data_IF_218272557385
#
_entry.id   IF_218272557385
#
_cell.length_a   1.000
_cell.length_b   1.000
_cell.length_c   1.000
_cell.angle_alpha   90.00
_cell.angle_beta   90.00
_cell.angle_gamma   90.00
#
_symmetry.space_group_name_H-M   'P 1'
#
loop_
_entity.id
_entity.type
_entity.pdbx_description
1 polymer ?
#
# COMPACT_ATOMS: atom_id res chain seq x y z
N UNK A 1 -24.80 -61.29 47.25
CA UNK A 1 -23.64 -60.51 46.97
C UNK A 1 -23.90 -59.95 45.52
N UNK A 2 -24.11 -58.60 45.77
CA UNK A 2 -24.31 -57.44 44.57
C UNK A 2 -22.71 -57.07 43.83
N UNK A 3 -22.48 -57.30 42.73
CA UNK A 3 -21.48 -56.65 41.94
C UNK A 3 -21.74 -55.18 41.50
N UNK A 4 -20.88 -54.37 42.35
CA UNK A 4 -21.02 -52.92 41.94
C UNK A 4 -20.37 -52.61 40.74
N UNK A 5 -20.53 -52.04 39.62
CA UNK A 5 -19.75 -52.02 38.28
C UNK A 5 -19.69 -49.99 38.40
N UNK A 6 -18.51 -50.05 38.43
CA UNK A 6 -17.98 -48.75 38.61
C UNK A 6 -17.12 -48.40 36.85
N UNK A 7 -18.22 -47.52 36.34
CA UNK A 7 -17.52 -47.00 34.73
C UNK A 7 -17.23 -45.73 34.88
N UNK A 8 -15.86 -46.01 34.62
CA UNK A 8 -14.97 -44.35 34.68
C UNK A 8 -15.19 -43.92 33.43
N UNK A 9 -15.88 -42.80 33.37
CA UNK A 9 -15.85 -42.34 31.83
C UNK A 9 -14.90 -41.17 32.08
N UNK A 10 -13.66 -41.58 30.68
CA UNK A 10 -13.04 -40.66 30.07
C UNK A 10 -13.65 -39.81 29.99
N UNK A 11 -13.67 -38.03 29.98
CA UNK A 11 -13.38 -37.14 29.27
C UNK A 11 -12.48 -36.86 29.00
N UNK A 12 -12.23 -36.80 26.90
CA UNK A 12 -11.53 -35.81 26.20
C UNK A 12 -11.90 -34.56 26.02
N UNK A 13 -10.57 -33.81 26.93
CA UNK A 13 -10.26 -32.51 26.52
C UNK A 13 -9.75 -32.40 24.85
N UNK A 14 -10.28 -32.21 24.31
CA UNK A 14 -10.02 -31.78 22.91
C UNK A 14 -9.34 -30.10 23.52
N UNK A 15 -8.29 -29.75 23.71
CA UNK A 15 -7.68 -28.59 23.27
C UNK A 15 -7.76 -28.35 22.13
N UNK A 16 -8.42 -26.91 22.20
CA UNK A 16 -8.02 -26.79 20.16
C UNK A 16 -6.84 -25.83 20.68
N UNK A 17 -5.77 -26.06 19.37
CA UNK A 17 -4.69 -25.08 19.50
C UNK A 17 -5.27 -24.00 18.27
N UNK A 18 -5.27 -22.91 18.95
CA UNK A 18 -5.85 -21.63 17.69
C UNK A 18 -4.10 -21.84 17.40
N UNK A 19 -3.50 -21.90 16.39
CA UNK A 19 -2.31 -21.20 16.20
C UNK A 19 -2.49 -20.03 15.86
N UNK A 20 -1.52 -19.17 16.96
CA UNK A 20 -1.30 -17.92 16.79
C UNK A 20 -0.84 -17.99 15.17
N UNK A 21 -0.97 -16.98 14.25
CA UNK A 21 -0.25 -16.56 12.90
C UNK A 21 0.46 -15.53 13.31
N UNK A 22 1.82 -15.85 13.32
CA UNK A 22 2.62 -15.01 13.70
C UNK A 22 2.34 -13.48 12.22
N UNK A 23 2.50 -12.48 12.94
CA UNK A 23 1.52 -11.31 12.36
C UNK A 23 2.43 -10.88 11.39
N UNK A 24 2.10 -10.56 9.93
CA UNK A 24 2.50 -10.88 8.59
C UNK A 24 3.37 -8.87 9.00
N UNK A 25 4.81 -9.55 8.72
CA UNK A 25 6.08 -8.54 8.52
C UNK A 25 5.34 -7.29 8.05
N UNK A 26 4.27 -6.77 6.91
CA UNK A 26 4.09 -5.81 5.97
C UNK A 26 2.37 -6.07 6.43
N UNK A 27 1.15 -5.46 6.91
CA UNK A 27 0.02 -6.04 7.12
C UNK A 27 -0.60 -5.14 5.93
N UNK A 28 -1.81 -5.81 5.86
CA UNK A 28 -2.80 -5.13 4.70
C UNK A 28 -3.10 -4.02 5.24
N UNK A 29 -3.13 -2.61 4.48
CA UNK A 29 -3.80 -1.58 4.77
C UNK A 29 -4.82 -0.70 3.72
N UNK A 30 -5.94 0.33 4.17
CA UNK A 30 -6.55 0.30 2.75
C UNK A 30 -6.74 2.56 3.56
N UNK A 31 -6.39 3.09 2.44
CA UNK A 31 -6.55 4.62 2.85
C UNK A 31 -7.68 4.70 1.68
N UNK A 32 -9.20 5.40 1.73
CA UNK A 32 -9.92 5.49 1.60
C UNK A 32 -11.11 7.08 1.79
N UNK A 33 -11.14 7.70 0.84
CA UNK A 33 -12.13 8.98 1.09
C UNK A 33 -12.81 9.24 0.22
N UNK A 34 -14.15 9.96 0.25
CA UNK A 34 -15.52 9.99 -0.47
C UNK A 34 -15.59 11.22 -0.71
N UNK A 35 -15.64 12.08 -2.07
CA UNK A 35 -15.25 13.41 -2.39
C UNK A 35 -16.66 13.41 -3.53
N UNK A 36 -17.78 13.93 -3.25
CA UNK A 36 -18.51 14.31 -4.65
C UNK A 36 -19.36 13.18 -4.11
N UNK A 37 -19.44 12.28 -3.23
CA UNK A 37 -20.33 11.43 -3.40
C UNK A 37 -19.62 9.88 -4.10
N UNK A 38 -18.62 10.56 -4.89
CA UNK A 38 -17.57 9.40 -5.12
C UNK A 38 -16.52 8.65 -4.07
N UNK A 39 -16.03 7.31 -4.18
CA UNK A 39 -14.91 7.30 -3.25
C UNK A 39 -14.00 6.60 -4.31
N UNK A 40 -12.96 7.22 -3.84
CA UNK A 40 -11.21 7.02 -3.87
C UNK A 40 -10.68 5.96 -2.88
N UNK A 41 -10.11 4.72 -3.08
CA UNK A 41 -9.63 3.74 -1.99
C UNK A 41 -7.90 3.89 -2.85
N UNK A 42 -7.05 3.16 -2.12
CA UNK A 42 -5.75 2.74 -2.02
C UNK A 42 -5.55 1.20 -1.24
N UNK A 43 -5.47 0.51 -1.39
CA UNK A 43 -4.99 -1.13 -1.01
C UNK A 43 -3.48 -0.74 -1.07
N UNK A 44 -3.37 -1.79 -0.21
CA UNK A 44 -1.53 -1.13 0.19
C UNK A 44 -1.05 -2.30 1.13
N UNK A 45 -0.01 -3.18 1.05
CA UNK A 45 1.08 -3.39 2.42
C UNK A 45 1.74 -2.69 2.83
N UNK A 46 1.96 -2.36 4.36
CA UNK A 46 2.39 -1.45 5.19
C UNK A 46 3.37 -1.66 5.18
N UNK A 47 4.38 -1.88 4.73
CA UNK A 47 6.21 -1.86 5.12
C UNK A 47 6.73 -1.29 6.62
N UNK A 48 7.44 -1.89 7.78
CA UNK A 48 8.24 -0.85 8.64
C UNK A 48 9.47 -0.47 8.23
N UNK A 49 10.02 0.61 8.29
CA UNK A 49 11.06 0.70 8.95
C UNK A 49 11.79 -0.07 9.72
N UNK A 50 11.60 -0.51 10.98
CA UNK A 50 12.50 -1.65 11.38
C UNK A 50 13.83 -1.21 11.46
N UNK A 51 14.33 -0.18 12.20
CA UNK A 51 15.73 -0.07 12.63
C UNK A 51 16.63 0.16 11.27
N UNK A 52 16.15 0.46 10.06
CA UNK A 52 16.45 0.41 9.02
C UNK A 52 16.46 2.22 8.00
N UNK A 53 16.28 2.96 9.25
CA UNK A 53 17.04 3.99 8.74
C UNK A 53 17.82 4.72 7.95
N UNK A 54 17.38 5.77 7.09
CA UNK A 54 18.52 6.32 6.23
C UNK A 54 19.11 5.05 4.57
N UNK A 55 18.73 3.50 5.29
CA UNK A 55 18.96 2.21 4.12
C UNK A 55 17.94 1.80 3.44
N UNK A 56 16.43 2.76 3.45
CA UNK A 56 15.24 2.37 2.40
C UNK A 56 15.76 2.76 1.14
N UNK A 57 15.55 4.09 0.76
CA UNK A 57 15.92 5.06 -0.66
C UNK A 57 17.18 4.90 -1.08
N UNK A 58 17.83 5.07 -0.54
CA UNK A 58 19.54 4.87 -0.84
C UNK A 58 20.05 3.95 -1.56
N UNK A 59 20.83 4.32 -2.52
CA UNK A 59 21.78 3.38 -3.22
C UNK A 59 22.48 2.09 -2.45
N UNK A 60 22.02 0.97 -3.40
CA UNK A 60 22.08 -0.24 -2.59
C UNK A 60 20.88 -0.59 -1.19
N UNK A 61 20.07 0.43 -1.06
CA UNK A 61 19.02 0.54 -0.22
C UNK A 61 18.15 -1.17 -0.18
N UNK A 62 17.32 -0.83 0.91
CA UNK A 62 16.00 -2.07 0.60
C UNK A 62 14.95 -2.07 -0.22
N UNK A 63 14.94 -0.80 -0.99
CA UNK A 63 13.42 -0.78 -2.26
C UNK A 63 14.77 -1.55 -3.50
N UNK A 64 16.01 -1.07 -3.65
CA UNK A 64 16.83 -1.76 -4.97
C UNK A 64 17.28 -3.14 -4.89
N UNK A 65 17.17 -3.76 -3.48
CA UNK A 65 17.78 -4.77 -3.28
C UNK A 65 16.35 -6.11 -3.03
N UNK A 66 15.25 -5.14 -3.32
CA UNK A 66 14.25 -6.04 -2.80
C UNK A 66 12.60 -6.40 -4.39
N UNK A 67 13.36 -4.70 -5.35
CA UNK A 67 12.74 -4.83 -6.60
C UNK A 67 13.87 -5.04 -8.06
N UNK A 68 13.22 -5.57 -8.62
CA UNK A 68 14.02 -6.13 -9.99
C UNK A 68 13.68 -4.64 -10.67
N UNK A 69 12.45 -3.92 -11.10
CA UNK A 69 11.79 -2.95 -11.68
C UNK A 69 12.55 -1.51 -10.85
N UNK A 70 13.56 -1.69 -9.85
CA UNK A 70 14.33 -0.56 -9.73
C UNK A 70 14.83 0.55 -10.69
N UNK A 71 14.51 1.77 -10.33
CA UNK A 71 14.15 2.70 -9.59
C UNK A 71 12.69 2.51 -9.76
N UNK A 72 12.11 1.82 -10.03
CA UNK A 72 10.32 1.58 -10.01
C UNK A 72 9.56 0.81 -9.25
N UNK A 73 9.46 1.71 -8.13
CA UNK A 73 8.54 0.91 -6.98
C UNK A 73 7.47 0.42 -7.13
N UNK A 74 6.73 -0.83 -6.20
CA UNK A 74 5.46 -0.74 -6.14
C UNK A 74 4.87 0.08 -5.10
N UNK A 75 5.54 0.79 -4.61
CA UNK A 75 5.13 1.71 -3.40
C UNK A 75 4.30 1.15 -2.12
N UNK A 76 4.89 -0.26 -1.42
CA UNK A 76 4.44 -1.00 -0.46
C UNK A 76 4.77 -1.92 -0.42
N UNK A 77 4.12 -3.18 0.12
CA UNK A 77 4.96 -4.67 0.22
C UNK A 77 4.29 -6.10 -0.47
N UNK A 78 4.43 -6.45 -0.62
CA UNK A 78 3.87 -8.01 -0.47
C UNK A 78 3.23 -8.05 -1.80
N UNK A 79 1.80 -7.94 -1.84
CA UNK A 79 0.85 -7.57 -2.90
C UNK A 79 0.90 -6.23 -3.77
N UNK A 80 0.84 -6.13 -5.13
CA UNK A 80 0.71 -4.81 -5.95
C UNK A 80 0.08 -3.97 -5.16
N UNK A 81 0.34 -2.71 -4.89
CA UNK A 81 -0.18 -1.82 -4.43
C UNK A 81 -1.55 -0.96 -5.32
N UNK A 82 -2.78 -0.94 -4.64
CA UNK A 82 -4.08 -0.55 -6.11
C UNK A 82 -4.90 1.05 -6.06
N UNK A 83 -5.61 1.28 -6.57
CA UNK A 83 -6.45 2.04 -6.53
C UNK A 83 -7.59 1.71 -7.41
N UNK A 84 -8.41 2.27 -6.38
CA UNK A 84 -9.89 1.98 -6.94
C UNK A 84 -10.53 3.01 -6.92
N UNK A 85 -11.23 3.32 -7.79
CA UNK A 85 -11.80 4.72 -8.37
C UNK A 85 -13.59 4.52 -8.78
N UNK A 86 -14.74 4.90 -8.34
CA UNK A 86 -15.78 5.32 -8.61
C UNK A 86 -16.45 6.30 -9.59
N UNK A 87 -15.40 6.98 -9.68
CA UNK A 87 -15.58 7.90 -11.06
C UNK A 87 -14.48 8.42 -11.91
N UNK A 88 -14.05 9.11 -12.71
CA UNK A 88 -12.88 9.50 -13.26
C UNK A 88 -12.00 10.79 -12.25
N UNK A 89 -10.87 10.49 -12.43
CA UNK A 89 -10.13 11.28 -11.89
C UNK A 89 -9.45 11.82 -12.92
N UNK A 90 -8.64 13.46 -12.61
CA UNK A 90 -7.29 14.06 -12.54
C UNK A 90 -6.54 13.81 -11.49
N UNK A 91 -5.08 12.98 -11.78
CA UNK A 91 -4.47 12.90 -10.55
C UNK A 91 -3.61 13.83 -11.19
N UNK A 92 -2.51 14.68 -10.90
CA UNK A 92 -1.93 15.60 -11.51
C UNK A 92 -2.62 16.20 -12.56
N UNK A 93 -1.69 15.93 -13.95
CA UNK A 93 -2.06 16.06 -14.92
C UNK A 93 -2.60 14.84 -16.18
N UNK A 94 -2.41 13.54 -15.23
CA UNK A 94 -3.14 12.68 -15.69
C UNK A 94 -4.49 12.02 -15.41
N UNK A 95 -5.04 11.69 -16.45
CA UNK A 95 -6.15 11.45 -16.89
C UNK A 95 -6.45 10.06 -16.21
N UNK A 96 -7.40 9.73 -15.34
CA UNK A 96 -7.77 8.47 -15.13
C UNK A 96 -9.56 7.88 -14.85
N UNK A 97 -9.73 7.22 -15.74
CA UNK A 97 -10.96 6.84 -15.89
C UNK A 97 -11.34 6.14 -14.53
N UNK A 98 -12.78 5.93 -14.50
CA UNK A 98 -13.01 4.99 -13.82
C UNK A 98 -12.66 3.62 -13.39
N UNK A 99 -12.54 3.12 -12.24
CA UNK A 99 -11.91 1.54 -12.12
C UNK A 99 -10.93 1.40 -11.35
N UNK A 100 -9.80 0.01 -11.60
CA UNK A 100 -9.03 -0.42 -11.02
C UNK A 100 -7.56 -0.49 -11.51
N UNK A 101 -6.75 -0.25 -10.73
CA UNK A 101 -5.53 -0.24 -11.27
C UNK A 101 -3.99 -0.45 -10.14
N UNK A 102 -3.33 -0.67 -10.89
CA UNK A 102 -2.33 -0.93 -9.68
C UNK A 102 -1.28 0.41 -9.72
N UNK A 103 -0.94 0.61 -8.58
CA UNK A 103 0.39 1.86 -8.61
C UNK A 103 1.37 1.32 -8.48
N UNK A 104 2.57 2.13 -8.74
CA UNK A 104 3.95 2.17 -8.87
C UNK A 104 4.39 3.63 -8.31
N UNK A 105 6.07 3.84 -8.27
CA UNK A 105 6.77 5.30 -7.99
C UNK A 105 8.12 5.07 -8.51
N UNK A 106 8.54 5.91 -9.26
CA UNK A 106 9.45 5.98 -9.88
C UNK A 106 10.55 6.73 -8.91
N UNK A 107 11.42 6.52 -8.00
CA UNK A 107 12.20 7.04 -7.15
C UNK A 107 13.48 7.52 -7.92
N UNK A 108 13.70 7.53 -8.77
CA UNK A 108 15.03 7.78 -9.63
C UNK A 108 15.67 8.81 -9.04
N UNK A 109 14.73 10.53 -9.20
CA UNK A 109 15.45 11.24 -8.38
C UNK A 109 14.69 11.83 -7.25
N UNK A 110 15.26 12.01 -6.02
CA UNK A 110 14.97 11.63 -4.69
C UNK A 110 14.64 13.29 -4.51
N UNK A 111 14.95 13.50 -4.78
CA UNK A 111 14.08 15.59 -4.72
C UNK A 111 12.67 15.93 -5.89
N UNK A 112 12.05 14.68 -6.73
CA UNK A 112 11.12 14.65 -7.61
C UNK A 112 10.88 13.27 -8.06
N UNK A 113 9.64 12.44 -6.89
CA UNK A 113 9.21 11.38 -7.63
C UNK A 113 8.01 11.46 -8.78
N UNK A 114 7.97 10.12 -9.18
CA UNK A 114 7.03 10.19 -10.59
C UNK A 114 5.67 8.87 -10.05
N UNK A 115 4.49 9.37 -9.89
CA UNK A 115 3.87 8.36 -9.61
C UNK A 115 3.15 7.75 -11.12
N UNK A 116 2.79 7.06 -10.97
CA UNK A 116 2.55 5.58 -11.78
C UNK A 116 1.21 4.94 -11.83
N UNK A 117 0.59 5.28 -12.85
CA UNK A 117 -0.86 4.41 -12.93
C UNK A 117 -0.20 3.19 -13.92
N UNK A 118 -1.05 2.04 -13.35
CA UNK A 118 -0.45 1.24 -14.52
C UNK A 118 -2.11 0.47 -14.76
N UNK A 119 -2.37 0.23 -16.20
CA UNK A 119 -3.59 -0.88 -16.17
C UNK A 119 -3.70 -2.26 -15.89
N UNK A 120 -2.13 -3.00 -15.77
CA UNK A 120 -2.25 -4.08 -15.39
C UNK A 120 -2.39 -4.69 -13.81
N UNK A 121 -3.41 -5.59 -13.83
CA UNK A 121 -4.09 -5.50 -12.42
C UNK A 121 -3.54 -6.74 -12.05
N UNK A 122 -3.82 -7.42 -10.08
CA UNK A 122 -3.79 -8.58 -10.50
C UNK A 122 -2.95 -9.82 -9.72
N UNK A 123 -1.65 -8.46 -9.86
CA UNK A 123 -0.31 -9.11 -9.66
C UNK A 123 0.38 -8.87 -8.98
N UNK A 124 1.91 -9.26 -7.93
CA UNK A 124 2.69 -9.48 -6.61
C UNK A 124 3.40 -8.00 -6.81
N UNK A 125 3.33 -7.41 -8.31
CA UNK A 125 3.78 -6.21 -7.99
C UNK A 125 5.50 -6.03 -8.12
N UNK A 126 6.03 -7.10 -8.39
CA UNK A 126 7.42 -7.11 -8.30
C UNK A 126 7.89 -6.92 -9.77
N UNK A 127 7.26 -7.26 -10.97
CA UNK A 127 7.42 -7.31 -12.02
C UNK A 127 6.62 -6.01 -12.71
N UNK A 128 7.44 -5.20 -12.94
CA UNK A 128 6.98 -3.63 -13.59
C UNK A 128 7.25 -3.62 -15.10
N UNK A 129 5.85 -3.21 -15.74
CA UNK A 129 5.65 -3.72 -17.55
C UNK A 129 5.09 -1.70 -18.03
N UNK A 130 6.49 -0.96 -18.36
CA UNK A 130 5.79 0.35 -18.68
C UNK A 130 5.20 0.24 -19.97
N UNK A 131 4.86 -0.46 -20.42
CA UNK A 131 3.88 -0.75 -21.97
C UNK A 131 2.33 -0.67 -21.53
N UNK A 132 2.20 -1.21 -19.71
CA UNK A 132 0.66 -1.04 -19.71
C UNK A 132 0.64 0.26 -18.78
N UNK A 133 1.28 1.46 -18.88
CA UNK A 133 1.36 2.39 -18.10
C UNK A 133 -0.25 3.03 -18.56
N UNK A 134 -1.06 3.04 -17.88
CA UNK A 134 -1.83 4.61 -18.26
C UNK A 134 -1.49 5.63 -18.54
N UNK A 135 -0.59 6.14 -17.43
CA UNK A 135 0.33 7.56 -17.50
C UNK A 135 0.88 7.25 -16.22
N UNK A 136 1.69 9.20 -15.97
CA UNK A 136 2.66 9.21 -15.21
C UNK A 136 2.51 10.86 -14.77
N UNK A 137 2.24 11.06 -13.48
CA UNK A 137 2.72 12.54 -12.84
C UNK A 137 3.70 13.01 -11.87
N UNK A 138 4.39 14.08 -11.90
CA UNK A 138 5.59 14.02 -10.74
C UNK A 138 4.38 14.20 -9.55
N UNK A 139 5.41 13.95 -8.78
CA UNK A 139 5.11 14.19 -7.03
C UNK A 139 5.90 15.26 -6.39
N UNK A 140 5.22 16.26 -5.99
CA UNK A 140 5.60 17.05 -4.66
C UNK A 140 5.91 16.04 -3.62
N UNK A 141 7.96 16.63 -3.47
CA UNK A 141 8.27 15.66 -2.16
C UNK A 141 8.34 16.62 -1.10
N UNK A 142 8.83 16.41 0.05
CA UNK A 142 8.29 17.05 1.74
C UNK A 142 9.04 15.96 2.36
N UNK A 143 9.22 16.36 3.86
CA UNK A 143 9.83 15.62 4.56
C UNK A 143 8.41 15.46 5.85
N UNK A 144 8.00 14.63 6.53
CA UNK A 144 7.37 14.37 7.65
C UNK A 144 8.03 15.09 8.98
N UNK A 145 6.66 15.43 9.30
CA UNK A 145 7.37 16.30 10.83
C UNK A 145 8.27 15.46 11.60
N UNK A 146 7.82 14.57 12.04
CA UNK A 146 8.55 13.40 12.24
C UNK A 146 8.61 11.80 11.46
N UNK A 147 9.42 10.98 11.77
CA UNK A 147 10.27 9.26 10.69
C UNK A 147 8.54 8.59 11.05
N UNK A 148 8.30 8.82 9.82
CA UNK A 148 7.12 7.37 9.75
C UNK A 148 7.36 6.31 9.11
N UNK A 149 7.26 5.46 10.79
CA UNK A 149 8.16 3.62 11.02
C UNK A 149 7.07 3.38 9.91
N UNK A 150 5.63 3.20 9.86
CA UNK A 150 5.14 1.87 8.77
C UNK A 150 4.53 3.01 7.29
N UNK A 151 4.93 2.81 5.95
CA UNK A 151 4.40 3.24 4.96
C UNK A 151 3.21 3.60 5.00
N UNK A 152 2.71 4.82 4.88
CA UNK A 152 1.54 5.33 4.83
C UNK A 152 0.87 6.34 3.43
N UNK A 153 0.15 5.83 3.23
CA UNK A 153 -1.09 6.32 2.35
C UNK A 153 -2.30 7.21 3.07
N UNK A 154 -2.27 8.33 2.70
CA UNK A 154 -3.35 9.11 2.88
C UNK A 154 -4.03 9.46 1.83
N UNK A 155 -5.54 9.73 1.97
CA UNK A 155 -6.37 10.68 1.43
C UNK A 155 -7.06 11.35 1.70
N UNK A 156 -6.99 12.90 1.15
CA UNK A 156 -7.41 13.96 2.19
C UNK A 156 -8.92 14.40 0.92
N UNK A 157 -9.60 15.25 1.54
CA UNK A 157 -11.03 15.88 0.80
C UNK A 157 -10.52 17.41 0.98
N UNK A 158 -10.11 18.04 -0.13
CA UNK A 158 -9.43 19.17 0.00
C UNK A 158 -10.84 20.56 -0.32
N UNK A 159 -11.75 19.84 -0.54
CA UNK A 159 -13.19 20.25 -0.43
C UNK A 159 -13.35 20.72 -2.17
N UNK A 160 -14.72 20.50 -2.23
CA UNK A 160 -15.53 20.56 -3.82
C UNK A 160 -15.44 19.25 -4.17
N UNK A 161 -14.20 19.13 -5.15
CA UNK A 161 -13.99 17.82 -6.19
C UNK A 161 -12.67 17.67 -5.98
N UNK A 162 -11.95 18.25 -5.17
CA UNK A 162 -10.48 18.07 -5.05
C UNK A 162 -9.90 17.14 -3.63
N UNK A 163 -8.96 16.65 -4.04
CA UNK A 163 -8.12 15.67 -3.06
C UNK A 163 -6.88 15.87 -2.96
N UNK A 164 -6.20 15.36 -2.09
CA UNK A 164 -4.66 15.21 -1.97
C UNK A 164 -4.20 13.64 -1.75
N UNK A 165 -3.43 12.95 -2.49
CA UNK A 165 -2.85 11.62 -2.16
C UNK A 165 -1.21 11.50 -2.15
N UNK A 166 -1.28 11.30 -0.72
CA UNK A 166 -0.11 11.75 -0.16
C UNK A 166 0.45 10.09 0.43
N UNK A 167 2.06 10.01 0.01
CA UNK A 167 2.45 8.41 0.23
C UNK A 167 3.57 9.38 1.78
N UNK A 168 3.58 8.41 2.73
CA UNK A 168 4.97 9.19 3.68
C UNK A 168 4.99 7.83 4.20
N UNK A 169 6.95 7.56 4.31
CA UNK A 169 7.66 6.72 4.54
C UNK A 169 9.30 6.89 4.72
N UNK A 170 9.44 6.35 6.45
CA UNK A 170 10.83 7.04 7.20
C UNK A 170 10.74 8.27 6.72
N UNK A 171 11.46 9.11 5.94
CA UNK A 171 11.82 10.64 6.40
C UNK A 171 11.63 11.27 4.98
N UNK A 172 10.42 10.72 3.84
CA UNK A 172 9.96 11.07 2.51
C UNK A 172 8.40 11.09 2.73
N UNK A 173 7.85 12.05 2.32
CA UNK A 173 6.57 12.10 2.14
C UNK A 173 6.54 12.81 0.39
N UNK A 174 5.92 11.74 -0.40
CA UNK A 174 5.04 12.52 -1.71
C UNK A 174 3.90 13.01 -1.72
N UNK A 175 3.72 13.74 -2.58
CA UNK A 175 2.15 14.50 -2.27
C UNK A 175 1.68 14.39 -3.88
N UNK A 176 0.70 14.25 -4.56
CA UNK A 176 0.01 14.56 -5.59
C UNK A 176 -1.62 14.86 -5.72
N UNK A 177 -1.61 16.06 -6.15
CA UNK A 177 -3.76 16.74 -5.71
C UNK A 177 -4.35 15.71 -6.72
N UNK A 178 -5.78 15.24 -6.71
CA UNK A 178 -6.80 15.06 -7.74
C UNK A 178 -7.78 15.66 -7.59
N UNK A 179 -8.38 15.34 -8.50
CA UNK A 179 -9.98 16.27 -8.09
C UNK A 179 -10.83 14.71 -9.59
N UNK A 180 -11.75 14.72 -8.93
CA UNK A 180 -13.13 13.87 -9.13
C UNK A 180 -13.86 14.90 -9.84
N UNK A 181 -13.89 14.11 -11.33
CA UNK A 181 -14.67 14.54 -12.65
C UNK A 181 -15.50 14.28 -13.07
#
# INVERSE_FOLDING_TARGET
>A
MKYLSISAGLLLAAATLFAQQKPMASPAATASVTIAGKTVTINYNSPGVKGREGQIFTKDGLIQKTHKSYPVWRAGANTATTLHTDADLTIGDLKVPAGTYTLFVDISNPGQWVFIVSKKTGEWGLGYDSTQDLGRTPMTMSKPASMVENLTYTLTDDGGNKGTLTLSWEDMTASVPFTVD
#
